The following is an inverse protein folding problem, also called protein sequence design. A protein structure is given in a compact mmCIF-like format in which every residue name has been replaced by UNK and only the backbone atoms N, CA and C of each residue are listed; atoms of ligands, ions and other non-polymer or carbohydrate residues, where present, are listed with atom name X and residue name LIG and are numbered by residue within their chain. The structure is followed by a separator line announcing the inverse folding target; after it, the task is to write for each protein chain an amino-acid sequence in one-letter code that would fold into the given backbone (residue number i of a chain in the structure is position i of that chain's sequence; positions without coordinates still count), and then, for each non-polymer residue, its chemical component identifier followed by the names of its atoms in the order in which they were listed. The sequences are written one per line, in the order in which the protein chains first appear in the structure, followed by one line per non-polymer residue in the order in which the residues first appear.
data_IF_487452062050
#
_entry.id   IF_487452062050
#
_cell.length_a   1.000
_cell.length_b   1.000
_cell.length_c   1.000
_cell.angle_alpha   90.00
_cell.angle_beta   90.00
_cell.angle_gamma   90.00
#
_symmetry.space_group_name_H-M   'P 1'
#
loop_
_entity.id
_entity.type
_entity.pdbx_description
1 polymer ?
2 polymer ?
3 non-polymer ?
4 non-polymer ?
5 non-polymer ?
6 non-polymer ?
#
# COMPACT_ATOMS: atom_id res chain seq x y z
N UNK A 10 -5.34 10.91 -21.24
CA UNK A 10 -5.37 9.56 -20.66
C UNK A 10 -6.78 8.98 -20.73
N UNK A 11 -6.86 7.71 -21.16
CA UNK A 11 -8.16 7.08 -21.38
C UNK A 11 -8.88 6.75 -20.08
N UNK A 12 -8.16 6.59 -18.97
CA UNK A 12 -8.79 6.34 -17.69
C UNK A 12 -9.60 7.54 -17.21
N UNK A 13 -9.38 8.72 -17.78
CA UNK A 13 -10.03 9.95 -17.35
C UNK A 13 -11.22 10.27 -18.24
N UNK A 14 -12.05 11.21 -17.76
CA UNK A 14 -13.18 11.69 -18.54
C UNK A 14 -12.69 12.48 -19.75
N UNK A 15 -13.51 12.57 -20.80
CA UNK A 15 -13.08 13.30 -22.00
C UNK A 15 -12.87 14.77 -21.71
N UNK A 16 -11.69 15.28 -22.06
CA UNK A 16 -11.37 16.68 -21.81
C UNK A 16 -11.31 17.02 -20.34
N UNK A 17 -10.72 16.14 -19.53
CA UNK A 17 -10.63 16.35 -18.09
C UNK A 17 -9.50 15.49 -17.55
N UNK A 18 -9.15 15.74 -16.28
CA UNK A 18 -8.13 14.98 -15.58
C UNK A 18 -8.70 14.04 -14.53
N UNK A 19 -10.01 14.07 -14.29
CA UNK A 19 -10.63 13.22 -13.30
C UNK A 19 -10.88 11.84 -13.91
N UNK A 20 -10.45 10.79 -13.20
CA UNK A 20 -10.71 9.43 -13.67
C UNK A 20 -12.19 9.11 -13.58
N UNK A 21 -12.67 8.33 -14.54
CA UNK A 21 -14.06 7.89 -14.50
C UNK A 21 -14.28 6.97 -13.32
N UNK A 22 -15.36 7.21 -12.57
CA UNK A 22 -15.68 6.40 -11.40
C UNK A 22 -17.13 5.93 -11.50
N UNK A 23 -17.44 4.94 -10.66
CA UNK A 23 -18.79 4.36 -10.65
C UNK A 23 -19.84 5.36 -10.19
N UNK A 24 -19.45 6.38 -9.44
CA UNK A 24 -20.38 7.37 -8.90
C UNK A 24 -20.57 8.57 -9.83
N UNK A 25 -19.91 8.59 -10.98
CA UNK A 25 -20.06 9.66 -11.96
C UNK A 25 -19.71 11.03 -11.35
N UNK A 26 -18.53 11.09 -10.75
CA UNK A 26 -18.01 12.27 -10.07
C UNK A 26 -17.01 12.97 -10.98
N UNK A 27 -17.12 14.30 -11.09
CA UNK A 27 -16.43 15.02 -12.15
C UNK A 27 -15.43 16.08 -11.70
N UNK A 28 -15.34 16.41 -10.41
CA UNK A 28 -14.27 17.28 -9.94
C UNK A 28 -13.37 16.49 -8.98
N UNK A 29 -12.09 16.86 -8.97
CA UNK A 29 -11.09 16.04 -8.29
C UNK A 29 -11.23 16.11 -6.78
N UNK A 30 -11.78 17.20 -6.25
CA UNK A 30 -11.87 17.36 -4.80
C UNK A 30 -12.88 16.37 -4.22
N UNK A 31 -14.07 16.30 -4.79
CA UNK A 31 -15.08 15.41 -4.26
C UNK A 31 -14.79 13.94 -4.55
N UNK A 32 -13.89 13.66 -5.50
CA UNK A 32 -13.52 12.27 -5.75
C UNK A 32 -12.51 11.76 -4.72
N UNK A 33 -11.61 12.62 -4.26
CA UNK A 33 -10.67 12.22 -3.22
C UNK A 33 -11.39 11.88 -1.93
N UNK A 34 -12.36 12.71 -1.54
CA UNK A 34 -13.13 12.43 -0.32
C UNK A 34 -13.93 11.14 -0.47
N UNK A 35 -14.50 10.90 -1.66
CA UNK A 35 -15.19 9.64 -1.89
C UNK A 35 -14.22 8.47 -1.90
N UNK A 36 -13.07 8.64 -2.55
CA UNK A 36 -12.06 7.57 -2.58
C UNK A 36 -11.49 7.33 -1.19
N UNK A 37 -11.19 8.40 -0.45
CA UNK A 37 -10.60 8.25 0.87
C UNK A 37 -11.54 7.50 1.81
N UNK A 38 -12.82 7.88 1.81
CA UNK A 38 -13.77 7.26 2.73
C UNK A 38 -14.07 5.82 2.32
N UNK A 39 -14.47 5.62 1.05
CA UNK A 39 -14.91 4.29 0.62
C UNK A 39 -13.77 3.29 0.69
N UNK A 40 -12.54 3.72 0.42
CA UNK A 40 -11.41 2.79 0.50
C UNK A 40 -11.01 2.53 1.95
N UNK A 41 -11.24 3.48 2.85
CA UNK A 41 -10.94 3.27 4.26
C UNK A 41 -11.81 2.17 4.85
N UNK A 42 -13.12 2.20 4.56
CA UNK A 42 -14.00 1.13 5.02
C UNK A 42 -13.56 -0.20 4.45
N UNK A 43 -13.14 -0.21 3.19
CA UNK A 43 -12.68 -1.45 2.58
C UNK A 43 -11.37 -1.93 3.20
N UNK A 44 -10.49 -0.99 3.58
CA UNK A 44 -9.24 -1.35 4.22
C UNK A 44 -9.48 -2.05 5.55
N UNK A 45 -10.60 -1.75 6.21
CA UNK A 45 -10.94 -2.39 7.48
C UNK A 45 -11.52 -3.79 7.28
N UNK A 46 -11.63 -4.27 6.05
CA UNK A 46 -12.11 -5.61 5.76
C UNK A 46 -11.01 -6.51 5.20
N UNK A 47 -9.78 -6.02 5.13
CA UNK A 47 -8.65 -6.79 4.64
C UNK A 47 -8.02 -7.53 5.82
N UNK A 48 -7.96 -8.85 5.72
CA UNK A 48 -7.35 -9.67 6.75
C UNK A 48 -5.90 -9.97 6.38
N UNK A 49 -5.09 -10.24 7.41
CA UNK A 49 -3.76 -10.76 7.16
C UNK A 49 -3.87 -12.13 6.50
N UNK A 50 -3.04 -12.37 5.50
CA UNK A 50 -2.97 -13.66 4.87
C UNK A 50 -1.52 -14.13 4.83
N UNK A 51 -1.30 -15.43 4.92
CA UNK A 51 0.08 -15.94 4.95
C UNK A 51 0.69 -15.95 3.55
N UNK A 52 2.01 -16.02 3.46
CA UNK A 52 2.67 -16.10 2.15
C UNK A 52 2.40 -17.43 1.48
N UNK A 53 2.82 -17.61 0.22
CA UNK A 53 3.56 -16.70 -0.67
C UNK A 53 2.78 -15.47 -1.14
N UNK A 54 3.45 -14.32 -1.14
CA UNK A 54 2.89 -13.11 -1.72
C UNK A 54 3.30 -13.01 -3.19
N UNK A 55 2.60 -12.14 -3.91
CA UNK A 55 2.73 -12.08 -5.36
C UNK A 55 2.03 -10.84 -5.87
N UNK A 56 2.11 -10.65 -7.20
CA UNK A 56 1.37 -9.58 -7.83
C UNK A 56 -0.13 -9.77 -7.66
N UNK A 57 -0.63 -11.00 -7.89
CA UNK A 57 -2.04 -11.30 -7.68
C UNK A 57 -2.47 -10.97 -6.26
N UNK A 58 -1.62 -11.25 -5.27
CA UNK A 58 -1.91 -10.81 -3.91
C UNK A 58 -2.06 -9.30 -3.85
N UNK A 59 -1.11 -8.58 -4.45
CA UNK A 59 -1.20 -7.13 -4.53
C UNK A 59 -2.45 -6.68 -5.27
N UNK A 60 -2.78 -7.34 -6.38
CA UNK A 60 -3.98 -6.98 -7.12
C UNK A 60 -5.24 -7.18 -6.28
N UNK A 61 -5.27 -8.27 -5.50
CA UNK A 61 -6.42 -8.53 -4.65
C UNK A 61 -6.64 -7.40 -3.64
N UNK A 62 -5.55 -6.86 -3.08
CA UNK A 62 -5.69 -5.75 -2.15
C UNK A 62 -6.24 -4.52 -2.87
N UNK A 63 -5.72 -4.24 -4.06
CA UNK A 63 -6.15 -3.06 -4.80
C UNK A 63 -7.63 -3.17 -5.19
N UNK A 64 -8.08 -4.36 -5.57
CA UNK A 64 -9.49 -4.53 -5.91
C UNK A 64 -10.39 -4.33 -4.71
N UNK A 65 -9.99 -4.85 -3.56
CA UNK A 65 -10.77 -4.67 -2.34
C UNK A 65 -10.86 -3.19 -1.97
N UNK A 66 -9.76 -2.45 -2.15
CA UNK A 66 -9.73 -1.05 -1.75
C UNK A 66 -10.62 -0.18 -2.64
N UNK A 67 -10.56 -0.38 -3.96
CA UNK A 67 -11.13 0.60 -4.87
C UNK A 67 -12.24 0.06 -5.78
N UNK A 68 -12.78 -1.13 -5.50
CA UNK A 68 -13.80 -1.68 -6.39
C UNK A 68 -15.09 -0.86 -6.36
N UNK A 69 -15.31 -0.06 -5.33
CA UNK A 69 -16.52 0.76 -5.25
C UNK A 69 -16.46 1.99 -6.13
N UNK A 70 -15.30 2.30 -6.70
CA UNK A 70 -15.16 3.50 -7.52
C UNK A 70 -14.72 3.18 -8.94
N UNK A 71 -13.72 2.32 -9.10
CA UNK A 71 -13.10 2.10 -10.40
C UNK A 71 -13.35 0.67 -10.86
N UNK A 72 -13.78 0.53 -12.12
CA UNK A 72 -13.93 -0.79 -12.71
C UNK A 72 -12.60 -1.51 -12.81
N UNK A 73 -11.52 -0.76 -13.02
CA UNK A 73 -10.18 -1.32 -13.16
C UNK A 73 -9.50 -1.59 -11.83
N UNK A 74 -10.24 -1.55 -10.73
CA UNK A 74 -9.66 -1.90 -9.43
C UNK A 74 -9.16 -3.33 -9.48
N UNK A 75 -7.91 -3.53 -9.06
CA UNK A 75 -7.26 -4.83 -9.15
C UNK A 75 -6.60 -5.12 -10.48
N UNK A 76 -6.98 -4.41 -11.54
CA UNK A 76 -6.39 -4.60 -12.86
C UNK A 76 -5.07 -3.83 -12.98
N UNK A 77 -4.22 -4.29 -13.90
CA UNK A 77 -2.91 -3.67 -14.05
C UNK A 77 -2.94 -2.54 -15.06
N UNK A 78 -1.96 -1.64 -14.91
CA UNK A 78 -1.76 -0.53 -15.84
C UNK A 78 -1.76 -1.01 -17.28
N UNK A 79 -2.54 -0.34 -18.12
CA UNK A 79 -2.48 -0.54 -19.56
C UNK A 79 -1.65 0.52 -20.27
N UNK A 80 -1.41 1.65 -19.63
CA UNK A 80 -0.58 2.72 -20.18
C UNK A 80 0.67 2.86 -19.34
N UNK A 81 1.69 3.48 -19.93
CA UNK A 81 2.92 3.72 -19.22
C UNK A 81 2.87 4.96 -18.35
N UNK A 82 3.94 5.15 -17.58
CA UNK A 82 4.05 6.31 -16.69
C UNK A 82 5.50 6.76 -16.56
N UNK A 89 9.54 4.43 -14.38
CA UNK A 89 8.64 3.34 -14.02
C UNK A 89 8.82 2.13 -14.96
N UNK A 90 8.32 0.99 -14.52
CA UNK A 90 8.32 -0.21 -15.36
C UNK A 90 7.11 -0.16 -16.30
N UNK A 91 7.37 -0.34 -17.59
CA UNK A 91 6.30 -0.27 -18.58
C UNK A 91 5.39 -1.51 -18.49
N UNK A 92 4.13 -1.38 -18.92
CA UNK A 92 3.14 -2.44 -18.61
C UNK A 92 3.54 -3.84 -19.02
N UNK A 93 4.14 -4.02 -20.20
CA UNK A 93 4.42 -5.37 -20.69
C UNK A 93 5.49 -6.09 -19.88
N UNK A 94 6.21 -5.39 -19.00
CA UNK A 94 7.25 -6.02 -18.20
C UNK A 94 6.91 -6.10 -16.72
N UNK A 95 5.71 -5.66 -16.33
CA UNK A 95 5.39 -5.57 -14.91
C UNK A 95 5.25 -6.96 -14.28
N UNK A 96 4.64 -7.91 -14.99
CA UNK A 96 4.52 -9.26 -14.44
C UNK A 96 5.89 -9.91 -14.29
N UNK A 97 6.74 -9.77 -15.30
CA UNK A 97 8.09 -10.30 -15.20
C UNK A 97 8.85 -9.67 -14.03
N UNK A 98 8.78 -8.34 -13.90
CA UNK A 98 9.56 -7.66 -12.89
C UNK A 98 9.02 -7.93 -11.49
N UNK A 99 7.70 -7.96 -11.32
CA UNK A 99 7.14 -8.33 -10.03
C UNK A 99 7.48 -9.76 -9.66
N UNK A 100 7.51 -10.66 -10.64
CA UNK A 100 7.84 -12.05 -10.37
C UNK A 100 9.28 -12.19 -9.88
N UNK A 101 10.22 -11.45 -10.49
CA UNK A 101 11.59 -11.44 -10.00
C UNK A 101 11.65 -11.01 -8.54
N UNK A 102 10.95 -9.93 -8.20
CA UNK A 102 11.00 -9.42 -6.83
C UNK A 102 10.43 -10.45 -5.86
N UNK A 103 9.22 -10.95 -6.13
CA UNK A 103 8.57 -11.85 -5.18
C UNK A 103 9.26 -13.21 -5.13
N UNK A 104 9.85 -13.66 -6.25
CA UNK A 104 10.64 -14.89 -6.22
C UNK A 104 11.85 -14.73 -5.30
N UNK A 105 12.53 -13.60 -5.38
CA UNK A 105 13.66 -13.34 -4.48
C UNK A 105 13.20 -13.23 -3.04
N UNK A 106 12.05 -12.60 -2.81
CA UNK A 106 11.52 -12.56 -1.45
C UNK A 106 11.20 -13.97 -0.95
N UNK A 107 10.61 -14.80 -1.79
CA UNK A 107 10.33 -16.19 -1.41
C UNK A 107 11.62 -16.96 -1.14
N UNK A 108 12.69 -16.68 -1.88
CA UNK A 108 13.94 -17.39 -1.65
C UNK A 108 14.54 -17.00 -0.30
N UNK A 109 14.23 -15.80 0.19
CA UNK A 109 14.64 -15.34 1.51
C UNK A 109 13.60 -15.66 2.58
N UNK A 110 12.73 -16.64 2.34
CA UNK A 110 11.74 -17.08 3.31
C UNK A 110 10.80 -15.95 3.73
N UNK A 111 10.57 -15.00 2.81
CA UNK A 111 9.68 -13.86 3.06
C UNK A 111 10.13 -13.07 4.29
N UNK A 112 11.45 -13.08 4.52
CA UNK A 112 12.12 -12.32 5.56
C UNK A 112 11.89 -12.91 6.95
N UNK A 113 11.19 -14.03 7.05
CA UNK A 113 11.07 -14.73 8.32
C UNK A 113 12.44 -15.22 8.78
N UNK A 114 12.64 -15.23 10.10
CA UNK A 114 13.90 -15.61 10.68
C UNK A 114 14.94 -14.51 10.73
N UNK A 115 14.76 -13.43 9.98
CA UNK A 115 15.68 -12.30 10.02
C UNK A 115 15.45 -11.47 11.28
N UNK A 116 16.54 -11.02 11.88
CA UNK A 116 16.45 -10.08 12.98
C UNK A 116 15.92 -8.74 12.48
N UNK A 117 15.64 -7.84 13.43
CA UNK A 117 15.07 -6.54 13.07
C UNK A 117 15.99 -5.78 12.11
N UNK A 118 17.27 -5.66 12.47
CA UNK A 118 18.22 -4.92 11.63
C UNK A 118 18.22 -5.42 10.20
N UNK A 119 18.22 -6.75 10.01
CA UNK A 119 18.23 -7.31 8.66
C UNK A 119 16.90 -7.06 7.94
N UNK A 120 15.79 -7.24 8.65
CA UNK A 120 14.47 -7.06 8.05
C UNK A 120 14.30 -5.64 7.53
N UNK A 121 14.86 -4.65 8.23
CA UNK A 121 14.70 -3.26 7.82
C UNK A 121 15.35 -3.01 6.47
N UNK A 122 16.58 -3.48 6.29
CA UNK A 122 17.28 -3.28 5.02
C UNK A 122 16.59 -4.01 3.87
N UNK A 123 16.09 -5.22 4.11
CA UNK A 123 15.48 -5.99 3.03
C UNK A 123 14.11 -5.44 2.66
N UNK A 124 13.33 -5.03 3.67
CA UNK A 124 12.01 -4.47 3.39
C UNK A 124 12.15 -3.14 2.66
N UNK A 125 13.12 -2.32 3.05
CA UNK A 125 13.33 -1.05 2.37
C UNK A 125 13.67 -1.28 0.89
N UNK A 126 14.56 -2.22 0.61
CA UNK A 126 14.92 -2.50 -0.77
C UNK A 126 13.75 -3.14 -1.52
N UNK A 127 12.99 -4.01 -0.86
CA UNK A 127 11.87 -4.63 -1.53
C UNK A 127 10.76 -3.62 -1.80
N UNK A 128 10.58 -2.63 -0.92
CA UNK A 128 9.54 -1.64 -1.14
C UNK A 128 9.82 -0.79 -2.38
N UNK A 129 11.08 -0.36 -2.55
CA UNK A 129 11.43 0.45 -3.72
C UNK A 129 11.32 -0.36 -5.00
N UNK A 130 11.76 -1.62 -4.97
CA UNK A 130 11.70 -2.46 -6.16
C UNK A 130 10.26 -2.60 -6.64
N UNK A 131 9.36 -2.93 -5.72
CA UNK A 131 7.95 -3.07 -6.08
C UNK A 131 7.39 -1.73 -6.55
N UNK A 132 7.81 -0.64 -5.90
CA UNK A 132 7.34 0.69 -6.29
C UNK A 132 7.73 1.02 -7.72
N UNK A 133 8.88 0.54 -8.18
CA UNK A 133 9.32 0.79 -9.56
C UNK A 133 8.40 0.06 -10.55
N UNK A 134 7.84 -1.08 -10.15
CA UNK A 134 6.88 -1.79 -11.00
C UNK A 134 5.64 -0.93 -11.22
N UNK A 135 5.08 -0.37 -10.14
CA UNK A 135 3.91 0.50 -10.18
C UNK A 135 2.77 -0.15 -10.95
N UNK A 136 2.16 -1.21 -10.40
CA UNK A 136 1.26 -2.04 -11.23
C UNK A 136 -0.02 -1.33 -11.66
N UNK A 137 -0.47 -0.31 -10.95
CA UNK A 137 -1.82 0.21 -11.13
C UNK A 137 -1.80 1.63 -11.67
N UNK A 138 -2.93 2.02 -12.27
CA UNK A 138 -3.09 3.38 -12.77
C UNK A 138 -3.12 4.38 -11.63
N UNK A 139 -3.70 3.99 -10.50
CA UNK A 139 -3.72 4.84 -9.31
C UNK A 139 -3.90 3.95 -8.10
N UNK A 140 -3.54 4.50 -6.93
CA UNK A 140 -3.66 3.76 -5.70
C UNK A 140 -2.52 2.80 -5.41
N UNK A 141 -1.35 3.01 -6.02
CA UNK A 141 -0.26 2.06 -5.87
C UNK A 141 0.30 2.07 -4.44
N UNK A 142 0.57 3.26 -3.90
CA UNK A 142 1.18 3.33 -2.58
C UNK A 142 0.32 2.72 -1.50
N UNK A 143 -0.98 3.01 -1.50
CA UNK A 143 -1.86 2.49 -0.46
C UNK A 143 -1.95 0.98 -0.51
N UNK A 144 -2.19 0.41 -1.71
CA UNK A 144 -2.25 -1.05 -1.81
C UNK A 144 -0.92 -1.69 -1.45
N UNK A 145 0.19 -1.04 -1.81
CA UNK A 145 1.50 -1.62 -1.52
C UNK A 145 1.78 -1.65 -0.02
N UNK A 146 1.37 -0.60 0.71
CA UNK A 146 1.69 -0.55 2.14
C UNK A 146 0.88 -1.57 2.93
N UNK A 147 -0.36 -1.85 2.52
CA UNK A 147 -1.12 -2.92 3.16
C UNK A 147 -0.43 -4.26 2.95
N UNK A 148 0.12 -4.49 1.75
CA UNK A 148 0.91 -5.69 1.52
C UNK A 148 2.13 -5.72 2.41
N UNK A 149 2.83 -4.58 2.53
CA UNK A 149 4.01 -4.57 3.38
C UNK A 149 3.65 -4.64 4.86
N UNK A 150 2.45 -4.22 5.25
CA UNK A 150 2.01 -4.51 6.62
C UNK A 150 1.98 -6.01 6.86
N UNK A 151 1.31 -6.75 5.98
CA UNK A 151 1.28 -8.21 6.10
C UNK A 151 2.67 -8.80 6.05
N UNK A 152 3.54 -8.27 5.19
CA UNK A 152 4.89 -8.80 5.08
C UNK A 152 5.65 -8.67 6.40
N UNK A 153 5.50 -7.53 7.06
CA UNK A 153 6.28 -7.29 8.27
C UNK A 153 5.74 -8.12 9.43
N UNK A 154 4.42 -8.25 9.54
CA UNK A 154 3.88 -9.00 10.67
C UNK A 154 3.99 -10.49 10.44
N UNK A 155 4.04 -10.92 9.19
CA UNK A 155 4.42 -12.31 8.91
C UNK A 155 5.87 -12.57 9.33
N UNK A 156 6.76 -11.61 9.09
CA UNK A 156 8.11 -11.68 9.63
C UNK A 156 8.11 -11.60 11.15
N UNK A 157 7.00 -11.18 11.76
CA UNK A 157 6.85 -11.24 13.20
C UNK A 157 7.03 -9.93 13.93
N UNK A 158 6.90 -8.79 13.27
CA UNK A 158 7.18 -7.51 13.89
C UNK A 158 6.01 -6.55 13.70
N UNK A 159 5.89 -5.63 14.65
CA UNK A 159 4.90 -4.57 14.60
C UNK A 159 5.26 -3.55 13.52
N UNK A 160 4.23 -2.84 13.03
CA UNK A 160 4.38 -1.90 11.92
C UNK A 160 3.36 -0.80 12.08
N UNK A 161 3.81 0.45 11.99
CA UNK A 161 2.90 1.60 12.05
C UNK A 161 3.47 2.72 11.19
N UNK A 162 2.74 3.10 10.15
CA UNK A 162 3.17 4.19 9.29
C UNK A 162 3.10 5.55 9.97
N UNK A 163 2.61 5.62 11.21
CA UNK A 163 2.70 6.85 11.99
C UNK A 163 4.13 7.14 12.44
N UNK A 164 5.07 6.22 12.21
CA UNK A 164 6.44 6.41 12.63
C UNK A 164 7.18 7.49 11.87
N UNK A 165 6.66 7.90 10.71
CA UNK A 165 7.25 8.95 9.89
C UNK A 165 6.13 9.86 9.42
N UNK A 166 6.49 11.09 9.06
CA UNK A 166 5.55 12.01 8.47
C UNK A 166 5.71 12.03 6.94
N UNK A 167 4.84 12.80 6.28
CA UNK A 167 4.73 12.75 4.83
C UNK A 167 5.99 13.26 4.15
N UNK A 168 6.56 14.36 4.64
CA UNK A 168 7.75 14.94 4.02
C UNK A 168 8.92 13.95 4.02
N UNK A 169 9.10 13.23 5.13
CA UNK A 169 10.14 12.22 5.20
C UNK A 169 9.87 11.07 4.23
N UNK A 170 8.61 10.71 4.09
CA UNK A 170 8.24 9.60 3.21
C UNK A 170 8.51 9.95 1.75
N UNK A 171 8.20 11.19 1.36
CA UNK A 171 8.41 11.62 -0.01
C UNK A 171 9.90 11.61 -0.35
N UNK A 172 10.72 12.15 0.57
CA UNK A 172 12.16 12.21 0.30
C UNK A 172 12.78 10.81 0.26
N UNK A 173 12.31 9.90 1.10
CA UNK A 173 12.83 8.54 1.07
C UNK A 173 12.52 7.86 -0.26
N UNK A 174 11.34 8.13 -0.81
CA UNK A 174 10.99 7.54 -2.09
C UNK A 174 11.76 8.20 -3.23
N UNK A 175 12.00 9.50 -3.14
CA UNK A 175 12.84 10.16 -4.13
C UNK A 175 14.26 9.61 -4.06
N UNK A 176 14.81 9.50 -2.85
CA UNK A 176 16.13 8.91 -2.69
C UNK A 176 16.19 7.52 -3.29
N UNK A 177 15.12 6.75 -3.14
CA UNK A 177 15.09 5.39 -3.67
C UNK A 177 15.03 5.39 -5.20
N UNK A 178 14.35 6.38 -5.80
CA UNK A 178 14.37 6.50 -7.25
C UNK A 178 15.81 6.62 -7.77
N UNK A 179 16.66 7.33 -7.03
CA UNK A 179 18.04 7.56 -7.43
C UNK A 179 18.99 6.49 -6.90
N UNK A 180 18.47 5.41 -6.31
CA UNK A 180 19.30 4.31 -5.87
C UNK A 180 19.85 4.43 -4.46
N UNK A 181 19.48 5.47 -3.72
CA UNK A 181 19.93 5.66 -2.34
C UNK A 181 18.85 5.16 -1.42
N UNK A 182 19.13 4.06 -0.72
CA UNK A 182 18.15 3.37 0.10
C UNK A 182 18.22 3.74 1.57
N UNK A 183 19.33 4.32 2.02
CA UNK A 183 19.47 4.68 3.42
C UNK A 183 18.30 5.51 3.95
N UNK A 184 17.78 6.52 3.24
CA UNK A 184 16.56 7.17 3.74
C UNK A 184 15.37 6.23 3.83
N UNK A 185 15.21 5.28 2.91
CA UNK A 185 14.11 4.32 3.06
C UNK A 185 14.32 3.41 4.28
N UNK A 186 15.57 3.12 4.63
CA UNK A 186 15.84 2.20 5.74
C UNK A 186 15.46 2.83 7.08
N UNK A 187 15.83 4.10 7.29
CA UNK A 187 15.48 4.75 8.55
C UNK A 187 13.99 5.00 8.64
N UNK A 188 13.28 5.03 7.51
CA UNK A 188 11.82 5.09 7.56
C UNK A 188 11.26 3.84 8.23
N UNK A 189 11.69 2.67 7.77
CA UNK A 189 11.26 1.42 8.37
C UNK A 189 11.92 1.19 9.73
N UNK A 190 13.10 1.76 9.96
CA UNK A 190 13.65 1.78 11.31
C UNK A 190 12.68 2.43 12.28
N UNK A 191 11.95 3.45 11.83
CA UNK A 191 11.01 4.18 12.68
C UNK A 191 9.58 3.64 12.61
N UNK A 192 9.26 2.81 11.62
CA UNK A 192 7.92 2.26 11.52
C UNK A 192 7.82 0.81 11.99
N UNK A 193 8.90 0.06 11.93
CA UNK A 193 8.92 -1.32 12.42
C UNK A 193 9.33 -1.30 13.89
N UNK A 194 8.55 -1.97 14.72
CA UNK A 194 8.78 -1.94 16.15
C UNK A 194 9.18 -3.29 16.75
N UNK A 195 8.63 -3.58 17.93
CA UNK A 195 8.95 -4.80 18.63
C UNK A 195 8.38 -6.02 17.89
N UNK A 196 8.86 -7.19 18.28
CA UNK A 196 8.30 -8.44 17.80
C UNK A 196 6.90 -8.65 18.39
N UNK A 197 6.03 -9.27 17.59
CA UNK A 197 4.66 -9.55 18.00
C UNK A 197 4.63 -10.64 19.06
N UNK B 5 0.91 -18.47 15.88
CA UNK B 5 1.38 -17.25 15.26
C UNK B 5 0.42 -16.73 14.19
N UNK B 6 -0.16 -17.67 13.42
CA UNK B 6 -1.07 -17.26 12.35
C UNK B 6 -2.29 -16.55 12.91
N UNK B 7 -2.93 -17.15 13.92
CA UNK B 7 -4.10 -16.50 14.53
C UNK B 7 -3.70 -15.22 15.25
N UNK B 8 -2.50 -15.16 15.83
CA UNK B 8 -2.06 -13.91 16.42
C UNK B 8 -1.74 -12.86 15.35
N UNK B 9 -1.18 -13.29 14.21
CA UNK B 9 -0.90 -12.35 13.13
C UNK B 9 -2.19 -11.71 12.60
N UNK B 10 -3.23 -12.53 12.41
CA UNK B 10 -4.51 -11.99 11.98
C UNK B 10 -5.11 -11.08 13.05
N UNK B 11 -4.99 -11.47 14.32
CA UNK B 11 -5.48 -10.62 15.40
C UNK B 11 -4.74 -9.29 15.43
N UNK B 12 -3.42 -9.32 15.24
CA UNK B 12 -2.67 -8.06 15.23
C UNK B 12 -3.10 -7.17 14.09
N UNK B 13 -3.25 -7.75 12.89
CA UNK B 13 -3.64 -6.98 11.71
C UNK B 13 -5.00 -6.34 11.90
N UNK B 14 -5.97 -7.10 12.43
CA UNK B 14 -7.30 -6.56 12.64
C UNK B 14 -7.30 -5.45 13.68
N UNK B 15 -6.38 -5.51 14.64
CA UNK B 15 -6.29 -4.48 15.66
C UNK B 15 -5.70 -3.18 15.11
N UNK B 16 -4.81 -3.27 14.11
CA UNK B 16 -4.04 -2.11 13.71
C UNK B 16 -4.32 -1.61 12.31
N UNK B 17 -5.09 -2.33 11.50
CA UNK B 17 -5.21 -2.00 10.08
C UNK B 17 -5.90 -0.66 9.87
N UNK B 18 -6.90 -0.34 10.70
CA UNK B 18 -7.62 0.91 10.50
C UNK B 18 -6.75 2.12 10.83
N UNK B 19 -5.96 2.04 11.90
CA UNK B 19 -5.01 3.11 12.21
C UNK B 19 -3.89 3.16 11.18
N UNK B 20 -3.45 2.00 10.68
CA UNK B 20 -2.37 2.00 9.69
C UNK B 20 -2.82 2.60 8.37
N UNK B 21 -4.09 2.40 8.00
CA UNK B 21 -4.56 2.97 6.73
C UNK B 21 -4.72 4.48 6.82
N UNK B 22 -5.20 4.98 7.97
CA UNK B 22 -5.23 6.43 8.18
C UNK B 22 -3.84 7.03 8.08
N UNK B 23 -2.86 6.38 8.69
CA UNK B 23 -1.47 6.79 8.51
C UNK B 23 -1.04 6.69 7.06
N UNK B 24 -1.47 5.63 6.36
CA UNK B 24 -1.11 5.50 4.95
C UNK B 24 -1.78 6.58 4.10
N UNK B 25 -2.99 6.99 4.47
CA UNK B 25 -3.62 8.13 3.79
C UNK B 25 -2.84 9.41 4.04
N UNK B 26 -2.28 9.58 5.23
CA UNK B 26 -1.49 10.78 5.50
C UNK B 26 -0.23 10.83 4.66
N UNK B 27 0.38 9.69 4.39
CA UNK B 27 1.59 9.67 3.56
C UNK B 27 1.29 10.07 2.13
N UNK B 28 0.06 9.85 1.66
CA UNK B 28 -0.33 10.22 0.30
C UNK B 28 -0.76 11.67 0.19
N UNK B 29 -0.84 12.40 1.30
CA UNK B 29 -1.23 13.79 1.29
C UNK B 29 -2.64 14.06 1.77
N UNK B 30 -3.42 13.03 2.07
CA UNK B 30 -4.77 13.24 2.57
C UNK B 30 -4.72 13.91 3.94
N UNK B 31 -5.67 14.82 4.19
CA UNK B 31 -5.76 15.51 5.47
C UNK B 31 -6.48 14.59 6.45
N UNK B 32 -5.69 13.68 7.04
CA UNK B 32 -6.18 12.70 7.99
C UNK B 32 -5.20 12.64 9.15
N UNK B 33 -5.73 12.69 10.37
CA UNK B 33 -4.90 12.67 11.57
C UNK B 33 -5.05 11.34 12.29
N UNK B 34 -4.32 11.21 13.40
CA UNK B 34 -4.36 9.97 14.19
C UNK B 34 -5.75 9.73 14.75
N UNK B 35 -6.44 10.80 15.16
CA UNK B 35 -7.78 10.63 15.68
C UNK B 35 -8.73 10.07 14.63
N UNK B 36 -8.52 10.44 13.36
CA UNK B 36 -9.37 9.91 12.30
C UNK B 36 -9.26 8.40 12.19
N UNK B 37 -8.08 7.85 12.45
CA UNK B 37 -7.90 6.40 12.45
C UNK B 37 -8.49 5.70 13.64
N UNK B 38 -8.85 6.43 14.69
CA UNK B 38 -9.47 5.85 15.87
C UNK B 38 -10.99 6.00 15.87
N UNK B 39 -11.53 6.87 15.02
CA UNK B 39 -12.95 7.16 15.03
C UNK B 39 -13.77 5.99 14.52
N UNK B 40 -15.05 5.99 14.88
CA UNK B 40 -15.98 5.02 14.31
C UNK B 40 -16.11 5.27 12.81
N UNK B 41 -16.29 4.18 12.06
CA UNK B 41 -16.43 4.51 10.65
C UNK B 41 -17.87 4.34 10.21
N UNK B 42 -18.36 5.21 9.33
CA UNK B 42 -19.72 5.05 8.81
C UNK B 42 -19.81 3.84 7.89
N UNK B 43 -21.03 3.35 7.71
CA UNK B 43 -21.25 2.24 6.80
C UNK B 43 -21.15 2.69 5.34
N UNK B 44 -20.86 1.73 4.49
CA UNK B 44 -20.85 1.92 3.04
C UNK B 44 -22.26 2.31 2.61
N UNK B 45 -22.50 3.60 2.35
CA UNK B 45 -23.77 4.10 1.79
C UNK B 45 -23.48 5.34 0.94
N UNK B 46 -22.57 5.18 -0.03
CA UNK B 46 -22.11 6.24 -0.91
C UNK B 46 -23.24 7.12 -1.43
N UNK B 47 -23.07 8.44 -1.29
CA UNK B 47 -24.07 9.40 -1.73
C UNK B 47 -23.80 9.81 -3.17
X LIG C 1 12.30 5.22 15.97
X LIG C 1 12.84 4.36 16.94
X LIG C 1 12.69 2.94 16.33
X LIG C 1 11.30 2.54 16.28
X LIG C 1 10.50 3.08 17.33
X LIG C 1 9.37 2.08 17.65
X LIG C 1 8.48 2.15 16.56
X LIG C 1 7.36 1.32 16.71
X LIG C 1 6.59 1.42 15.40
X LIG C 1 5.58 0.45 15.50
X LIG C 1 4.48 0.92 16.23
X LIG C 1 4.08 -0.19 17.19
X LIG C 1 2.89 0.28 17.75
X LIG D 1 -3.55 7.28 -5.51
X LIG D 1 -2.65 9.09 -4.72
X LIG D 1 -2.55 7.89 -5.06
X LIG D 1 -1.21 7.17 -4.95
X LIG D 1 -1.38 5.85 -4.50
X LIG D 1 -0.46 7.18 -6.29
X LIG D 1 -1.15 6.42 -7.24
X LIG D 1 0.92 6.59 -6.07
X LIG D 1 1.92 7.09 -6.64
X LIG D 1 1.06 5.60 -5.31
X LIG E 1 5.06 5.15 -2.26
X LIG F 1 17.73 -10.16 -0.23
X LIG F 1 18.15 -11.23 0.69
X LIG F 1 17.65 -10.69 -1.59
X LIG F 1 18.71 -9.08 -0.19
X LIG F 1 16.43 -9.66 0.19
X LIG G 1 14.46 -8.15 -2.53
X LIG G 1 15.62 -8.58 -3.29
X LIG G 1 13.66 -7.21 -3.33
X LIG G 1 14.90 -7.49 -1.31
X LIG G 1 13.64 -9.31 -2.18
#
# INVERSE_FOLDING_TARGET
MPDKYGVGEDAYCYPGSTVLRNKLDIHDEATLSEAEQQLSAIAADNVEFSPPPYSLAYLQNIHRILFSDLFEWAGELRTVGMSKQATRFCQPEYMEKEASKIFTAMAAANWFEGMERAELIAAVAEAYSDINVVHPFREGNGRAQRILFEHLIMNAGFEISWWGIEKDEWIYANIAAYNGVMEPMEQVFEKCIGQAIQAHHHHHH
MGNVSLETKKAYAARTRRSNYAASLRLEGFKVTFADGERKMPTREEVLKAFTQTRTHHHHHH
PG4 O1 C1 C2 O2 C3 C4 O3 C5 C6 O4 C7 C8 O5
TAR O1 O11 C1 C2 O2 C3 O3 C4 O4 O41
MG MG
SO4 S O1 O2 O3 O4
SO4 S O1 O2 O3 O4
#
